data_IF_617315865965
#
_entry.id   IF_617315865965
#
_cell.length_a   1.000
_cell.length_b   1.000
_cell.length_c   1.000
_cell.angle_alpha   90.00
_cell.angle_beta   90.00
_cell.angle_gamma   90.00
#
_symmetry.space_group_name_H-M   'P 1'
#
loop_
_entity.id
_entity.type
_entity.pdbx_description
1 polymer ?
#
# COMPACT_ATOMS: atom_id res chain seq x y z
N UNK A 1 -62.03 7.14 45.50
CA UNK A 1 -63.48 5.78 45.48
C UNK A 1 -62.12 4.62 45.45
N UNK A 2 -62.37 3.33 45.84
CA UNK A 2 -61.55 2.32 46.53
C UNK A 2 -61.57 0.83 45.51
N UNK A 3 -60.78 0.24 45.17
CA UNK A 3 -61.00 -1.05 44.62
C UNK A 3 -59.91 -1.18 43.19
N UNK A 4 -59.28 -2.11 42.81
CA UNK A 4 -58.60 -3.89 43.44
C UNK A 4 -57.81 -3.80 42.53
N UNK A 5 -56.68 -4.36 43.20
CA UNK A 5 -55.80 -5.47 43.39
C UNK A 5 -55.39 -6.32 42.51
N UNK A 6 -54.58 -6.52 42.51
CA UNK A 6 -53.21 -8.41 42.28
C UNK A 6 -53.69 -8.81 41.03
N UNK A 7 -51.94 -8.93 40.45
CA UNK A 7 -51.60 -10.46 40.65
C UNK A 7 -50.29 -10.06 40.38
N UNK A 8 -49.38 -10.84 41.36
CA UNK A 8 -47.78 -11.28 41.02
C UNK A 8 -47.57 -12.22 40.02
N UNK A 9 -46.15 -11.50 38.91
CA UNK A 9 -45.46 -12.31 38.55
C UNK A 9 -43.80 -12.58 38.27
N UNK A 10 -43.68 -12.85 39.19
CA UNK A 10 -42.06 -13.09 39.86
C UNK A 10 -41.30 -13.73 38.85
N UNK A 11 -40.12 -13.84 38.85
CA UNK A 11 -38.87 -14.81 37.66
C UNK A 11 -39.16 -14.51 36.30
N UNK A 12 -37.75 -14.63 35.90
CA UNK A 12 -37.63 -14.98 34.64
C UNK A 12 -35.82 -14.18 34.52
N UNK A 13 -34.73 -14.26 35.05
CA UNK A 13 -33.64 -14.57 34.10
C UNK A 13 -33.30 -13.11 33.41
N UNK A 14 -31.88 -12.45 33.42
CA UNK A 14 -30.58 -12.41 33.82
C UNK A 14 -30.12 -13.49 32.32
N UNK A 15 -30.07 -13.08 31.24
CA UNK A 15 -29.11 -13.22 30.28
C UNK A 15 -29.07 -12.61 28.72
N UNK A 16 -28.56 -12.13 28.74
CA UNK A 16 -28.42 -11.42 27.15
C UNK A 16 -28.76 -10.03 27.47
N UNK A 17 -27.80 -9.48 27.26
CA UNK A 17 -27.22 -7.76 26.98
C UNK A 17 -26.80 -8.27 25.87
N UNK A 18 -27.43 -8.09 24.32
CA UNK A 18 -26.97 -8.36 23.23
C UNK A 18 -26.12 -7.49 23.18
N UNK A 19 -24.69 -7.33 23.01
CA UNK A 19 -23.77 -6.34 22.85
C UNK A 19 -23.57 -6.82 21.58
N UNK A 20 -24.04 -6.07 20.80
CA UNK A 20 -23.51 -6.45 19.34
C UNK A 20 -22.59 -5.25 19.80
N UNK A 21 -21.32 -5.88 20.00
CA UNK A 21 -20.31 -5.54 19.25
C UNK A 21 -19.91 -4.92 17.24
N UNK A 22 -20.54 -4.34 16.86
CA UNK A 22 -20.11 -3.50 16.09
C UNK A 22 -18.72 -3.24 16.01
N UNK A 23 -18.21 -4.71 15.21
CA UNK A 23 -17.06 -4.84 14.76
C UNK A 23 -16.88 -3.76 13.56
N UNK A 24 -16.68 -2.41 13.87
CA UNK A 24 -15.93 -1.70 12.82
C UNK A 24 -15.04 -2.33 12.37
N UNK A 25 -14.99 -2.87 10.88
CA UNK A 25 -14.00 -4.18 10.27
C UNK A 25 -12.97 -2.33 9.57
N UNK A 26 -12.54 -2.18 10.67
CA UNK A 26 -11.31 -0.95 10.32
C UNK A 26 -10.36 -1.42 8.89
N UNK A 27 -10.90 -1.02 7.99
CA UNK A 27 -10.15 -1.36 6.76
C UNK A 27 -8.95 -0.89 7.07
N UNK A 28 -8.18 -1.70 6.83
CA UNK A 28 -6.59 -1.92 6.78
C UNK A 28 -6.14 -1.33 5.98
N UNK A 29 -5.82 -0.28 5.67
CA UNK A 29 -5.07 -0.12 4.79
C UNK A 29 -3.87 -0.53 4.37
N UNK A 30 -4.02 -1.26 3.48
CA UNK A 30 -1.97 -2.41 3.11
C UNK A 30 -1.03 -1.33 2.70
N UNK A 31 -0.43 -0.85 4.11
CA UNK A 31 0.73 -0.04 3.79
C UNK A 31 1.80 -0.05 2.59
N UNK A 32 2.09 -1.03 1.78
CA UNK A 32 2.54 -1.22 0.56
C UNK A 32 1.95 -0.86 -0.30
N UNK A 33 0.30 -0.92 -0.86
CA UNK A 33 -0.35 -0.44 -1.56
C UNK A 33 -0.50 1.06 -1.79
N UNK A 34 -0.70 1.41 0.05
CA UNK A 34 -0.27 3.14 -0.45
C UNK A 34 0.81 3.66 -0.49
N UNK A 35 2.36 3.03 -0.30
CA UNK A 35 3.70 3.73 -0.30
C UNK A 35 3.75 3.32 -1.93
N UNK A 36 3.13 2.28 -2.98
CA UNK A 36 2.88 2.05 -4.35
C UNK A 36 2.32 2.75 -4.95
N UNK A 37 0.78 3.08 -3.90
CA UNK A 37 0.41 4.65 -4.92
C UNK A 37 0.93 5.76 -4.89
N UNK A 38 1.65 6.60 -3.54
CA UNK A 38 2.22 7.93 -3.77
C UNK A 38 3.23 7.66 -4.04
N UNK A 39 4.55 6.66 -4.27
CA UNK A 39 5.26 6.55 -5.25
C UNK A 39 5.45 7.04 -6.84
N UNK A 40 3.85 6.43 -7.38
CA UNK A 40 3.93 6.52 -8.74
C UNK A 40 3.39 7.76 -8.93
N UNK A 41 2.68 8.06 -7.99
CA UNK A 41 2.06 9.63 -8.09
C UNK A 41 2.99 11.09 -7.54
N UNK A 42 4.32 10.66 -6.77
CA UNK A 42 5.14 11.37 -6.99
C UNK A 42 6.00 11.56 -8.27
N UNK A 43 5.83 9.84 -8.80
CA UNK A 43 6.64 10.12 -10.26
C UNK A 43 6.33 10.79 -11.28
N UNK A 44 4.79 10.63 -11.65
CA UNK A 44 4.17 11.29 -12.22
C UNK A 44 4.69 13.12 -12.32
N UNK A 45 5.01 13.37 -11.43
CA UNK A 45 5.34 14.75 -11.08
C UNK A 45 6.77 15.41 -11.82
N UNK A 46 7.46 14.32 -11.58
CA UNK A 46 8.96 14.69 -12.22
C UNK A 46 8.92 15.13 -13.52
N UNK A 47 7.55 14.72 -14.71
CA UNK A 47 7.40 15.07 -16.05
C UNK A 47 8.70 14.34 -17.05
N UNK A 48 9.16 13.24 -16.85
CA UNK A 48 10.15 12.34 -17.41
C UNK A 48 10.01 12.43 -18.32
N UNK A 49 10.74 12.33 -19.66
CA UNK A 49 10.70 12.09 -21.08
C UNK A 49 10.99 11.02 -22.06
N UNK A 50 10.66 10.25 -22.78
CA UNK A 50 10.99 9.44 -23.30
C UNK A 50 11.91 9.55 -24.37
N UNK A 51 13.68 8.69 -23.94
CA UNK A 51 14.65 9.41 -24.90
C UNK A 51 15.00 10.56 -25.67
N UNK A 52 15.23 10.99 -26.74
CA UNK A 52 14.63 12.51 -27.55
C UNK A 52 13.57 13.01 -27.53
N UNK A 53 12.57 12.13 -27.56
CA UNK A 53 11.17 12.74 -27.85
C UNK A 53 10.85 13.50 -26.60
N UNK A 54 10.22 14.45 -27.23
CA UNK A 54 9.11 15.28 -26.00
C UNK A 54 8.20 15.00 -25.56
N UNK A 55 7.93 13.84 -25.93
CA UNK A 55 6.84 12.41 -25.11
C UNK A 55 7.36 12.25 -24.11
N UNK A 56 6.08 12.57 -23.06
CA UNK A 56 6.12 12.69 -21.57
C UNK A 56 5.90 10.96 -21.33
N UNK A 57 6.76 10.33 -20.36
CA UNK A 57 6.66 8.54 -20.27
C UNK A 57 6.01 8.39 -19.74
N UNK A 58 4.73 9.23 -18.89
CA UNK A 58 3.40 9.23 -17.96
C UNK A 58 2.44 8.58 -19.46
N UNK A 59 3.01 9.11 -20.36
CA UNK A 59 1.64 9.15 -21.60
C UNK A 59 1.81 7.84 -22.05
N UNK A 60 2.97 7.06 -21.87
CA UNK A 60 3.65 5.65 -22.40
C UNK A 60 2.68 4.57 -21.49
N UNK A 61 1.82 3.70 -21.46
CA UNK A 61 1.04 2.79 -20.56
C UNK A 61 1.97 1.65 -20.17
N UNK A 62 2.97 1.12 -21.18
CA UNK A 62 3.78 -0.08 -21.20
C UNK A 62 4.83 0.75 -19.96
N UNK A 63 5.32 1.91 -19.91
CA UNK A 63 6.55 2.14 -19.08
C UNK A 63 5.48 3.06 -18.03
N UNK A 64 4.39 3.34 -17.96
CA UNK A 64 3.72 3.83 -16.45
C UNK A 64 3.61 2.47 -15.97
N UNK A 65 2.98 1.10 -16.41
CA UNK A 65 2.99 0.04 -15.64
C UNK A 65 4.26 -0.56 -15.27
N UNK A 66 5.28 -0.63 -16.29
CA UNK A 66 6.70 -0.67 -15.35
C UNK A 66 6.65 0.15 -14.16
N UNK A 67 6.86 1.45 -13.83
CA UNK A 67 7.05 2.45 -12.99
C UNK A 67 5.78 1.90 -11.95
N UNK A 68 4.84 1.82 -12.13
CA UNK A 68 3.76 0.98 -11.03
C UNK A 68 4.65 -0.29 -10.45
N UNK A 69 5.63 -1.18 -11.26
CA UNK A 69 6.11 -2.37 -10.81
C UNK A 69 7.11 -2.40 -10.02
N UNK A 70 7.80 -1.02 -10.30
CA UNK A 70 9.32 -0.35 -9.50
C UNK A 70 8.98 0.11 -8.12
N UNK A 71 7.64 1.09 -8.34
CA UNK A 71 7.31 1.37 -6.94
C UNK A 71 7.07 0.00 -6.43
N UNK A 72 5.83 -0.80 -6.20
CA UNK A 72 5.55 -2.01 -6.07
C UNK A 72 6.53 -2.49 -5.02
N UNK A 73 7.83 -2.73 -6.06
CA UNK A 73 8.91 -3.30 -5.21
C UNK A 73 9.48 -2.81 -4.45
N UNK A 74 10.21 -1.81 -4.59
CA UNK A 74 10.99 -0.23 -3.75
C UNK A 74 9.73 -0.23 -2.13
N UNK A 75 8.45 -0.52 -2.59
CA UNK A 75 7.69 -0.48 -1.40
C UNK A 75 7.42 -1.73 -0.42
N UNK A 76 7.32 -3.27 -1.16
CA UNK A 76 7.70 -4.43 -0.25
C UNK A 76 9.01 -4.45 0.36
N UNK A 77 10.07 -4.45 -0.74
CA UNK A 77 11.90 -4.08 0.05
C UNK A 77 12.03 -2.80 1.33
N UNK A 78 11.17 -1.87 1.04
CA UNK A 78 11.12 -0.78 2.42
C UNK A 78 10.39 -1.36 3.85
N UNK A 79 9.07 -2.27 3.18
CA UNK A 79 8.77 -2.81 4.43
C UNK A 79 9.15 -4.02 4.78
N UNK A 80 9.60 -4.83 4.17
CA UNK A 80 10.96 -5.93 4.51
C UNK A 80 11.80 -6.04 5.25
N UNK A 81 11.97 -4.27 5.26
CA UNK A 81 13.36 -3.25 6.25
C UNK A 81 14.54 -3.94 5.60
N UNK A 82 14.46 -3.44 4.28
CA UNK A 82 15.92 -3.69 3.40
C UNK A 82 16.23 -1.60 3.65
N UNK A 83 17.78 -1.20 3.28
CA UNK A 83 17.94 0.39 3.36
C UNK A 83 17.62 0.42 2.45
N UNK A 84 16.45 0.92 1.66
CA UNK A 84 15.78 1.44 0.54
C UNK A 84 14.74 2.92 1.01
N UNK A 85 14.93 3.58 -0.45
CA UNK A 85 14.04 4.79 0.25
C UNK A 85 12.83 4.44 -1.37
N UNK A 86 11.60 4.50 -0.56
CA UNK A 86 10.74 3.78 -1.52
C UNK A 86 9.67 4.61 -2.58
N UNK A 87 10.58 6.15 -2.63
CA UNK A 87 10.28 6.55 -3.41
C UNK A 87 11.00 6.65 -4.87
N UNK A 88 10.83 6.82 -6.19
CA UNK A 88 12.10 7.21 -7.18
C UNK A 88 12.32 8.70 -7.05
N UNK A 89 13.18 8.64 -7.19
CA UNK A 89 13.30 10.41 -7.47
C UNK A 89 14.15 10.65 -8.69
N UNK A 90 14.41 12.07 -9.21
CA UNK A 90 14.76 12.46 -10.55
C UNK A 90 16.17 12.00 -10.89
N UNK A 91 16.71 11.71 -9.94
CA UNK A 91 18.58 11.14 -10.04
C UNK A 91 18.46 9.64 -10.32
N UNK A 92 17.21 8.96 -10.43
CA UNK A 92 17.53 7.63 -10.59
C UNK A 92 17.09 7.17 -11.96
N UNK A 93 16.60 8.17 -12.83
CA UNK A 93 15.74 7.86 -14.01
C UNK A 93 17.25 6.64 -14.80
N UNK A 94 18.39 6.67 -14.87
CA UNK A 94 19.16 5.36 -15.71
C UNK A 94 19.00 4.16 -15.02
N UNK A 95 18.44 4.26 -13.87
CA UNK A 95 18.50 2.73 -13.07
C UNK A 95 17.02 2.39 -13.53
N UNK A 96 15.96 3.14 -13.20
CA UNK A 96 14.71 3.33 -13.36
C UNK A 96 14.60 2.54 -15.06
N UNK A 97 14.84 2.84 -16.05
CA UNK A 97 14.99 2.74 -17.31
C UNK A 97 15.52 1.49 -17.58
N UNK A 98 16.19 0.68 -16.72
CA UNK A 98 16.27 -0.76 -17.02
C UNK A 98 15.33 -1.88 -16.02
N UNK A 99 14.77 -1.32 -15.44
CA UNK A 99 13.74 -1.82 -14.64
C UNK A 99 12.02 -1.97 -15.07
N UNK A 100 11.74 -0.50 -15.61
CA UNK A 100 10.57 -0.65 -16.02
C UNK A 100 9.77 -1.55 -17.44
N UNK A 101 10.85 -2.44 -17.86
CA UNK A 101 10.62 -3.66 -18.75
C UNK A 101 10.66 -4.92 -18.42
N UNK A 102 11.13 -4.94 -17.53
CA UNK A 102 11.02 -5.95 -16.42
C UNK A 102 9.62 -6.98 -16.27
N UNK A 103 9.90 -8.41 -16.31
CA UNK A 103 8.31 -9.12 -16.65
C UNK A 103 7.16 -9.34 -15.34
N UNK A 104 8.27 -9.40 -14.40
CA UNK A 104 7.30 -8.88 -13.01
C UNK A 104 8.04 -8.17 -12.07
N UNK A 105 7.16 -8.12 -10.69
CA UNK A 105 8.27 -7.70 -9.49
C UNK A 105 9.58 -8.22 -8.61
N UNK A 106 9.45 -9.72 -8.69
CA UNK A 106 9.99 -10.01 -7.89
C UNK A 106 11.65 -10.38 -8.76
N UNK A 107 11.43 -10.34 -10.06
CA UNK A 107 12.74 -10.08 -10.97
C UNK A 107 13.43 -8.42 -10.61
N UNK A 108 12.34 -7.86 -10.13
CA UNK A 108 13.12 -6.05 -9.99
C UNK A 108 13.45 -6.33 -8.63
N UNK A 109 12.76 -6.82 -7.97
CA UNK A 109 13.20 -7.39 -6.03
C UNK A 109 14.55 -7.62 -6.45
N UNK A 110 14.73 -8.89 -7.10
CA UNK A 110 16.38 -9.98 -7.38
C UNK A 110 17.00 -8.34 -7.57
N UNK A 111 16.72 -7.76 -9.02
CA UNK A 111 17.55 -7.05 -9.09
C UNK A 111 18.02 -5.73 -7.61
N UNK A 112 16.90 -5.24 -7.61
CA UNK A 112 17.33 -4.15 -6.48
C UNK A 112 18.45 -4.53 -5.23
N UNK A 113 18.20 -5.88 -4.71
CA UNK A 113 18.58 -6.72 -3.66
C UNK A 113 19.86 -7.02 -3.87
N UNK A 114 20.37 -6.93 -5.31
CA UNK A 114 22.32 -6.67 -5.80
C UNK A 114 23.28 -5.75 -5.45
N UNK A 115 22.32 -4.39 -5.58
CA UNK A 115 22.90 -3.43 -5.15
C UNK A 115 22.31 -2.63 -3.71
N UNK A 116 21.64 -3.65 -2.49
CA UNK A 116 21.21 -2.85 -1.54
C UNK A 116 21.52 -3.72 -0.49
N UNK A 117 22.44 -2.76 1.06
CA UNK A 117 22.51 -3.59 2.35
C UNK A 117 21.36 -4.09 2.71
N UNK A 118 21.53 -5.06 3.08
CA UNK A 118 20.09 -5.35 4.44
C UNK A 118 20.72 -4.51 5.31
N UNK A 119 19.50 -3.62 5.94
CA UNK A 119 19.18 -2.93 7.44
C UNK A 119 20.04 -4.20 8.57
N UNK A 120 21.22 -4.14 8.76
CA UNK A 120 21.66 -5.04 10.35
C UNK A 120 20.44 -3.78 11.40
N UNK A 121 19.53 -4.98 11.57
CA UNK A 121 18.88 -4.44 13.17
C UNK A 121 20.20 -4.51 14.34
N UNK A 122 20.24 -3.01 14.78
CA UNK A 122 20.53 -2.25 15.41
C UNK A 122 20.18 -2.92 17.12
#
# INVERSE_FOLDING_TARGET
MRHQLFILSLVGCLLGCNEQTDKVEQDKIDPVLQLTHWCFEHWKDQQWTMGESDLLAVDNLAFSEGIRKVCRARAELYAEGYEIYPFITDTMQREIYALVFSADIEDIKSHLKQHLPKLKRI
#
